data_IF_473052082611
#
_entry.id   IF_473052082611
#
_cell.length_a   1.000
_cell.length_b   1.000
_cell.length_c   1.000
_cell.angle_alpha   90.00
_cell.angle_beta   90.00
_cell.angle_gamma   90.00
#
_symmetry.space_group_name_H-M   'P 1'
#
loop_
_entity.id
_entity.type
_entity.pdbx_description
1 polymer ?
#
# COMPACT_ATOMS: atom_id res chain seq x y z
N UNK A 1 16.01 -1.07 -12.06
CA UNK A 1 15.63 0.10 -12.85
C UNK A 1 14.97 0.56 -11.54
N UNK A 2 15.02 1.49 -11.00
CA UNK A 2 13.69 1.81 -9.51
C UNK A 2 12.83 2.69 -9.99
N UNK A 3 11.54 2.37 -9.80
CA UNK A 3 10.53 2.67 -10.03
C UNK A 3 10.91 3.93 -9.01
N UNK A 4 10.78 5.57 -10.08
CA UNK A 4 9.81 7.08 -9.33
C UNK A 4 8.87 6.61 -9.05
N UNK A 5 8.51 6.49 -7.34
CA UNK A 5 7.17 6.66 -6.74
C UNK A 5 6.60 7.74 -6.51
N UNK A 6 5.56 8.22 -7.88
CA UNK A 6 5.21 9.83 -8.16
C UNK A 6 3.93 9.51 -6.95
N UNK A 7 3.63 8.08 -5.85
CA UNK A 7 2.58 8.27 -5.11
C UNK A 7 2.77 7.93 -3.41
N UNK A 8 4.15 8.27 -3.49
CA UNK A 8 4.97 8.76 -2.03
C UNK A 8 4.84 9.65 -2.07
N UNK A 9 5.06 10.35 -1.02
CA UNK A 9 4.98 11.81 -0.03
C UNK A 9 5.64 11.96 1.33
N UNK A 10 6.07 13.05 1.68
CA UNK A 10 6.28 13.41 3.02
C UNK A 10 5.23 12.97 3.68
N UNK A 11 4.03 12.51 4.11
CA UNK A 11 3.33 11.88 4.82
C UNK A 11 3.71 10.11 5.06
N UNK A 12 3.28 9.69 3.79
CA UNK A 12 3.65 8.44 3.00
C UNK A 12 4.74 8.17 2.63
N UNK A 13 5.91 7.69 2.91
CA UNK A 13 7.45 7.86 2.25
C UNK A 13 7.83 6.57 1.32
N UNK A 14 6.73 5.24 1.95
CA UNK A 14 7.03 4.36 1.05
C UNK A 14 5.67 3.61 1.34
N UNK A 15 5.64 3.03 -0.06
CA UNK A 15 5.02 1.53 0.17
C UNK A 15 4.67 0.28 -0.37
N UNK A 16 4.57 -0.91 -0.55
CA UNK A 16 5.43 -1.82 -0.88
C UNK A 16 4.18 -2.90 -0.86
N UNK A 17 3.99 -3.67 -1.17
CA UNK A 17 3.01 -5.20 -1.70
C UNK A 17 3.74 -6.24 -1.75
N UNK A 18 3.70 -7.28 -1.07
CA UNK A 18 3.98 -8.89 -0.81
C UNK A 18 3.18 -9.46 -1.08
N UNK A 19 3.40 -10.59 -2.31
CA UNK A 19 2.59 -12.22 -2.61
C UNK A 19 3.13 -12.84 -2.41
N UNK A 20 3.11 -13.46 -0.80
CA UNK A 20 4.23 -14.42 -0.77
C UNK A 20 3.59 -16.08 -1.09
N UNK A 21 2.32 -16.39 -1.47
CA UNK A 21 1.61 -17.67 -1.94
C UNK A 21 1.15 -17.27 -3.66
N UNK A 22 2.15 -18.13 -3.74
CA UNK A 22 1.75 -18.36 -5.73
C UNK A 22 0.72 -19.49 -6.01
N UNK A 23 -0.47 -19.78 -4.77
CA UNK A 23 -1.69 -20.58 -4.98
C UNK A 23 -2.62 -19.55 -4.84
N UNK A 24 -2.76 -18.44 -3.89
CA UNK A 24 -3.23 -17.79 -3.41
C UNK A 24 -4.36 -16.94 -4.12
N UNK A 25 -5.68 -16.20 -3.71
CA UNK A 25 -6.28 -15.12 -4.78
C UNK A 25 -5.15 -14.20 -5.35
N UNK A 26 -5.00 -14.33 -6.31
CA UNK A 26 -4.53 -13.23 -7.05
C UNK A 26 -5.11 -12.21 -6.89
N UNK A 27 -4.54 -11.31 -6.31
CA UNK A 27 -5.02 -9.55 -7.26
C UNK A 27 -4.86 -9.44 -8.15
N UNK A 28 -5.81 -9.03 -9.14
CA UNK A 28 -6.21 -8.73 -10.63
C UNK A 28 -4.93 -7.09 -10.08
N UNK A 29 -4.86 -6.67 -9.21
CA UNK A 29 -3.76 -5.49 -9.74
C UNK A 29 -2.82 -5.70 -7.97
N UNK A 30 -1.40 -6.59 -8.45
CA UNK A 30 -0.66 -6.28 -7.27
C UNK A 30 0.38 -5.37 -6.99
N UNK A 31 -0.52 -3.99 -6.23
CA UNK A 31 -0.22 -2.90 -6.41
C UNK A 31 -0.39 -2.57 -4.91
N UNK A 32 0.43 -1.83 -3.93
CA UNK A 32 0.50 -1.10 -2.32
C UNK A 32 -0.89 -0.32 -2.10
N UNK A 33 -1.85 -0.46 -3.36
CA UNK A 33 -2.78 1.10 -2.67
C UNK A 33 -3.66 -0.28 -2.19
N UNK A 34 -4.74 0.30 -1.06
CA UNK A 34 -5.47 -0.59 -0.82
C UNK A 34 -6.99 -0.65 -1.05
N UNK A 35 -8.02 -1.56 -1.85
CA UNK A 35 -9.12 -0.58 -2.29
C UNK A 35 -9.83 -1.72 -1.13
N UNK A 36 -9.99 -1.72 0.10
CA UNK A 36 -10.55 -2.71 1.00
C UNK A 36 -10.85 -1.56 2.14
N UNK A 37 -9.97 -0.53 2.21
CA UNK A 37 -9.87 0.63 3.39
C UNK A 37 -9.80 0.01 5.09
N UNK A 38 -9.35 -1.28 4.77
CA UNK A 38 -9.14 -1.32 6.41
C UNK A 38 -7.14 -0.99 6.57
N UNK A 39 -6.47 -1.21 5.86
CA UNK A 39 -5.09 -0.48 5.99
C UNK A 39 -5.44 0.77 5.90
N UNK A 40 -6.10 1.91 5.45
CA UNK A 40 -6.66 3.04 5.29
C UNK A 40 -6.99 3.51 6.75
N UNK A 41 -7.79 2.61 7.12
CA UNK A 41 -8.40 3.08 8.74
C UNK A 41 -7.54 3.46 9.63
N UNK A 42 -6.71 1.55 9.36
CA UNK A 42 -5.53 1.79 10.50
C UNK A 42 -4.45 2.82 10.79
N UNK A 43 -4.06 2.61 9.13
CA UNK A 43 -2.90 3.84 9.17
C UNK A 43 -3.25 5.16 9.47
N UNK A 44 -4.44 5.98 9.44
CA UNK A 44 -5.26 7.17 9.43
C UNK A 44 -5.61 7.39 11.27
N UNK A 45 -5.50 5.47 11.66
CA UNK A 45 -6.12 6.19 13.13
C UNK A 45 -4.57 6.50 13.90
N UNK A 46 -3.60 5.31 13.05
CA UNK A 46 -2.43 5.30 14.31
C UNK A 46 -1.24 6.83 13.80
N UNK A 47 -1.78 7.47 12.37
CA UNK A 47 -0.39 8.31 11.94
C UNK A 47 -1.17 9.83 11.07
N UNK A 48 -2.69 9.63 11.34
CA UNK A 48 -3.26 10.32 10.09
C UNK A 48 -3.12 12.10 10.45
N UNK A 49 -3.62 12.79 9.76
CA UNK A 49 -2.88 14.67 9.77
C UNK A 49 -3.81 14.92 10.78
N UNK A 50 -2.90 15.80 11.63
CA UNK A 50 -4.00 16.45 12.04
C UNK A 50 -4.16 17.78 11.30
#
# INVERSE_FOLDING_TARGET
MGANFTGCNNKVIGAKYFNLDPTGPTMQNPSPVDDQGHGTHTSSTAAGSV
#
